data_IF_959125604841
#
_entry.id   IF_959125604841
#
_cell.length_a   1.000
_cell.length_b   1.000
_cell.length_c   1.000
_cell.angle_alpha   90.00
_cell.angle_beta   90.00
_cell.angle_gamma   90.00
#
_symmetry.space_group_name_H-M   'P 1'
#
loop_
_entity.id
_entity.type
_entity.pdbx_description
1 polymer ?
#
# COMPACT_ATOMS: atom_id res chain seq x y z
N UNK A 1 0.16 59.40 -10.16
CA UNK A 1 0.22 57.52 -10.27
C UNK A 1 -0.67 56.84 -9.47
N UNK A 2 -1.94 57.34 -9.40
CA UNK A 2 -2.82 57.13 -8.73
C UNK A 2 -4.72 55.98 -9.71
N UNK A 3 -4.10 56.05 -10.90
CA UNK A 3 -5.05 55.82 -11.83
C UNK A 3 -4.21 54.14 -11.90
N UNK A 4 -2.76 53.61 -11.78
CA UNK A 4 -2.09 52.41 -12.36
C UNK A 4 -2.76 51.66 -10.94
N UNK A 5 -3.13 52.09 -10.02
CA UNK A 5 -2.99 51.45 -8.51
C UNK A 5 -4.48 50.54 -8.59
N UNK A 6 -5.63 51.65 -9.00
CA UNK A 6 -6.95 50.92 -9.03
C UNK A 6 -7.30 49.33 -9.77
N UNK A 7 -6.56 49.56 -11.01
CA UNK A 7 -6.26 48.62 -12.09
C UNK A 7 -5.68 47.38 -11.12
N UNK A 8 -5.06 47.48 -10.69
CA UNK A 8 -4.21 46.48 -10.56
C UNK A 8 -5.12 45.67 -8.55
N UNK A 9 -5.27 45.96 -8.06
CA UNK A 9 -6.58 46.43 -7.00
C UNK A 9 -7.84 45.34 -7.83
N UNK A 10 -7.87 46.02 -8.74
CA UNK A 10 -9.57 45.06 -9.01
C UNK A 10 -8.87 43.97 -10.01
N UNK A 11 -7.64 43.89 -10.68
CA UNK A 11 -7.64 42.42 -11.09
C UNK A 11 -7.07 41.24 -10.07
N UNK A 12 -6.77 42.04 -8.98
CA UNK A 12 -6.18 40.93 -7.86
C UNK A 12 -7.47 40.28 -6.73
N UNK A 13 -8.53 41.14 -7.07
CA UNK A 13 -10.00 41.03 -6.94
C UNK A 13 -10.68 39.87 -7.73
N UNK A 14 -10.52 40.23 -8.32
CA UNK A 14 -11.13 39.27 -9.76
C UNK A 14 -9.63 37.78 -9.86
N UNK A 15 -8.93 37.82 -9.68
CA UNK A 15 -8.58 36.54 -9.52
C UNK A 15 -8.68 35.85 -7.75
N UNK A 16 -9.18 36.49 -7.07
CA UNK A 16 -9.19 35.92 -5.67
C UNK A 16 -10.90 34.90 -5.60
N UNK A 17 -11.54 35.90 -6.83
CA UNK A 17 -12.89 35.46 -6.80
C UNK A 17 -12.81 33.86 -7.69
N UNK A 18 -11.94 34.09 -8.77
CA UNK A 18 -12.03 33.36 -9.32
C UNK A 18 -11.33 31.73 -8.39
N UNK A 19 -10.58 31.88 -7.95
CA UNK A 19 -9.97 30.97 -7.04
C UNK A 19 -10.87 30.04 -6.27
N UNK A 20 -11.46 31.35 -5.10
CA UNK A 20 -12.62 31.48 -4.50
C UNK A 20 -13.85 29.61 -5.05
N UNK A 21 -14.11 30.62 -5.88
CA UNK A 21 -14.90 29.52 -6.71
C UNK A 21 -14.42 28.06 -7.24
N UNK A 22 -12.97 27.82 -7.46
CA UNK A 22 -12.31 26.87 -8.03
C UNK A 22 -12.22 25.50 -7.31
N UNK A 23 -12.51 26.03 -5.93
CA UNK A 23 -11.81 25.17 -4.54
C UNK A 23 -13.54 25.02 -4.17
N UNK A 24 -14.85 26.09 -4.63
CA UNK A 24 -15.70 24.85 -4.21
C UNK A 24 -16.55 24.11 -5.37
N UNK A 25 -15.90 23.95 -5.72
CA UNK A 25 -15.90 23.16 -7.26
C UNK A 25 -15.41 21.62 -7.19
N UNK A 26 -14.27 21.83 -6.22
CA UNK A 26 -13.37 20.36 -6.42
C UNK A 26 -14.25 19.83 -4.88
N UNK A 27 -15.21 20.18 -3.89
CA UNK A 27 -15.51 19.14 -3.26
C UNK A 27 -17.16 18.86 -3.84
N UNK A 28 -17.69 19.16 -4.65
CA UNK A 28 -18.68 18.60 -5.34
C UNK A 28 -18.64 17.68 -6.12
N UNK A 29 -17.88 16.58 -6.33
CA UNK A 29 -18.38 15.31 -6.75
C UNK A 29 -18.03 13.75 -5.75
N UNK A 30 -18.48 13.86 -5.33
CA UNK A 30 -18.72 12.24 -4.64
C UNK A 30 -19.92 12.64 -3.99
N UNK A 31 -20.25 10.92 -3.66
CA UNK A 31 -21.64 10.68 -3.20
C UNK A 31 -22.76 10.67 -3.64
N UNK A 32 -22.70 10.39 -5.62
CA UNK A 32 -23.95 10.04 -6.30
C UNK A 32 -24.27 8.88 -5.85
N UNK A 33 -24.30 7.79 -4.84
CA UNK A 33 -25.09 6.09 -4.87
C UNK A 33 -25.79 6.13 -3.89
N UNK A 34 -27.09 6.26 -4.55
CA UNK A 34 -28.21 5.54 -3.77
C UNK A 34 -28.29 4.43 -2.75
N UNK A 35 -28.07 4.63 -1.56
CA UNK A 35 -28.44 3.60 -0.09
C UNK A 35 -27.96 2.25 -0.69
N UNK A 36 -27.22 2.07 -1.33
CA UNK A 36 -26.66 0.18 -1.18
C UNK A 36 -25.83 -0.15 -0.32
N UNK A 37 -26.16 -0.71 0.29
CA UNK A 37 -25.43 -1.44 1.59
C UNK A 37 -24.98 -2.53 1.41
N UNK A 38 -23.58 -3.17 1.51
CA UNK A 38 -23.22 -4.61 1.37
C UNK A 38 -22.84 -4.88 3.07
N UNK A 39 -23.46 -6.24 3.11
CA UNK A 39 -23.42 -6.92 4.63
C UNK A 39 -22.72 -8.01 3.83
N UNK A 40 -21.14 -8.20 5.10
CA UNK A 40 -20.33 -9.50 4.72
C UNK A 40 -20.80 -9.72 6.07
N UNK A 41 -21.51 -10.98 5.06
CA UNK A 41 -21.27 -12.65 6.93
C UNK A 41 -20.63 -13.80 6.33
N UNK A 42 -20.14 -14.17 7.29
CA UNK A 42 -19.10 -15.73 7.53
C UNK A 42 -19.71 -16.64 8.12
N UNK A 43 -19.80 -17.49 7.18
CA UNK A 43 -20.58 -18.76 7.88
C UNK A 43 -19.36 -20.18 7.33
N UNK A 44 -19.59 -21.07 8.47
CA UNK A 44 -19.00 -22.40 7.98
C UNK A 44 -20.21 -23.57 7.45
N UNK A 45 -19.94 -24.22 6.68
CA UNK A 45 -20.96 -24.91 5.96
C UNK A 45 -20.20 -25.98 5.36
N UNK A 46 -20.25 -27.33 5.77
CA UNK A 46 -19.82 -28.30 5.38
C UNK A 46 -18.13 -28.85 5.21
N UNK A 47 -17.66 -28.15 6.87
CA UNK A 47 -15.56 -27.91 6.82
C UNK A 47 -15.16 -27.56 5.63
N UNK A 48 -15.57 -26.08 4.46
CA UNK A 48 -15.58 -25.42 3.83
C UNK A 48 -15.85 -23.48 4.55
N UNK A 49 -15.04 -23.14 4.96
CA UNK A 49 -15.16 -21.72 5.34
C UNK A 49 -15.65 -20.65 3.93
N UNK A 50 -17.32 -20.12 4.38
CA UNK A 50 -17.78 -19.51 3.00
C UNK A 50 -17.74 -17.19 3.78
N UNK A 51 -17.50 -17.27 2.67
CA UNK A 51 -18.02 -15.72 2.53
C UNK A 51 -19.13 -14.93 1.68
N UNK A 52 -20.17 -14.95 2.61
CA UNK A 52 -21.43 -14.48 2.04
C UNK A 52 -21.35 -13.16 1.84
N UNK A 53 -21.57 -12.42 1.00
CA UNK A 53 -22.05 -10.75 0.83
C UNK A 53 -23.17 -10.81 0.43
N UNK A 54 -24.33 -9.94 1.30
CA UNK A 54 -26.00 -9.36 1.01
C UNK A 54 -25.88 -8.18 0.10
N UNK A 55 -26.51 -8.27 -0.89
CA UNK A 55 -26.08 -6.87 -1.41
C UNK A 55 -27.50 -6.46 -1.68
N UNK A 56 -27.65 -5.17 -0.90
CA UNK A 56 -29.17 -4.29 -0.24
C UNK A 56 -29.26 -3.02 -1.38
N UNK A 57 -30.33 -3.06 -2.01
CA UNK A 57 -30.33 -1.42 -2.41
C UNK A 57 -31.91 -1.10 -1.90
N UNK A 58 -31.97 0.09 -1.13
CA UNK A 58 -33.18 0.55 -0.93
C UNK A 58 -34.07 -0.36 -0.21
N UNK A 59 -33.67 -1.04 0.42
CA UNK A 59 -33.92 -2.49 1.20
C UNK A 59 -34.69 -3.48 0.57
N UNK A 60 -34.50 -3.72 -0.79
CA UNK A 60 -34.97 -4.86 -1.68
C UNK A 60 -33.34 -5.88 -2.25
N UNK A 61 -33.20 -6.90 -2.10
CA UNK A 61 -32.21 -7.53 -2.52
C UNK A 61 -32.03 -7.31 -4.18
N UNK A 62 -31.09 -7.17 -4.71
CA UNK A 62 -30.47 -6.93 -5.90
C UNK A 62 -29.87 -8.23 -6.68
N UNK A 63 -30.15 -8.92 -7.29
CA UNK A 63 -30.50 -10.12 -8.26
C UNK A 63 -29.37 -9.65 -9.15
N UNK A 64 -28.41 -10.17 -9.91
CA UNK A 64 -27.87 -10.06 -11.04
C UNK A 64 -26.45 -9.33 -11.00
N UNK A 65 -26.39 -9.50 -10.18
CA UNK A 65 -24.97 -8.09 -9.67
C UNK A 65 -23.67 -9.33 -9.47
N UNK A 66 -22.61 -9.16 -10.19
CA UNK A 66 -21.33 -9.76 -10.24
C UNK A 66 -20.17 -9.15 -9.30
N UNK A 67 -20.55 -9.91 -7.92
CA UNK A 67 -19.26 -9.46 -7.09
C UNK A 67 -18.35 -10.21 -6.39
N UNK A 68 -17.23 -9.49 -6.40
CA UNK A 68 -15.87 -9.98 -6.81
C UNK A 68 -15.23 -9.97 -5.52
N UNK A 69 -15.35 -10.71 -5.02
CA UNK A 69 -14.46 -11.55 -3.42
C UNK A 69 -13.24 -11.30 -3.11
N UNK A 70 -12.42 -10.35 -2.30
CA UNK A 70 -10.93 -9.74 -2.63
C UNK A 70 -10.63 -9.88 -0.90
N UNK A 71 -9.19 -10.78 -0.90
CA UNK A 71 -8.53 -10.24 0.46
C UNK A 71 -7.28 -9.64 0.49
N UNK A 72 -7.78 -8.25 1.25
CA UNK A 72 -6.24 -7.32 1.53
C UNK A 72 -5.12 -8.25 1.51
N UNK A 73 -4.18 -7.90 1.40
CA UNK A 73 -2.74 -7.81 1.75
C UNK A 73 -1.43 -6.58 1.75
N UNK A 74 -0.72 -6.79 2.31
CA UNK A 74 0.42 -5.44 1.99
C UNK A 74 0.46 -4.84 0.99
N UNK A 75 0.49 -6.00 0.13
CA UNK A 75 0.71 -4.52 -1.50
C UNK A 75 -0.28 -5.28 -2.39
N UNK A 76 -1.36 -4.90 -2.15
CA UNK A 76 -2.60 -5.07 -3.22
C UNK A 76 -3.80 -5.65 -2.57
N UNK A 77 -4.79 -6.02 -3.51
CA UNK A 77 -5.78 -6.89 -2.84
C UNK A 77 -5.86 -8.36 -3.71
N UNK A 78 -5.72 -9.62 -3.28
CA UNK A 78 -6.01 -10.99 -3.97
C UNK A 78 -7.34 -10.98 -4.00
N UNK A 79 -7.79 -11.54 -5.59
CA UNK A 79 -9.34 -11.98 -5.60
C UNK A 79 -9.05 -13.31 -5.03
N UNK A 80 -10.17 -13.90 -4.54
CA UNK A 80 -10.20 -15.26 -3.76
C UNK A 80 -10.70 -16.45 -5.31
N UNK A 81 -11.36 -15.75 -6.67
CA UNK A 81 -12.13 -16.21 -7.58
C UNK A 81 -12.32 -15.50 -8.67
N UNK A 82 -13.23 -16.27 -9.54
CA UNK A 82 -14.21 -15.10 -10.84
C UNK A 82 -14.74 -14.41 -9.97
N UNK A 83 -15.75 -13.96 -10.77
CA UNK A 83 -16.82 -12.95 -10.07
C UNK A 83 -18.01 -13.85 -9.71
N UNK A 84 -18.34 -14.09 -8.64
CA UNK A 84 -20.01 -14.35 -8.59
C UNK A 84 -21.51 -13.49 -8.15
N UNK A 85 -21.96 -14.14 -9.50
CA UNK A 85 -23.56 -13.43 -9.90
C UNK A 85 -24.47 -13.74 -8.21
N UNK A 86 -24.76 -12.42 -7.90
CA UNK A 86 -25.99 -12.69 -6.72
C UNK A 86 -27.54 -13.49 -7.18
N UNK A 87 -27.62 -14.24 -6.33
CA UNK A 87 -29.11 -14.91 -6.32
C UNK A 87 -30.06 -14.17 -6.13
N UNK A 88 -31.13 -14.93 -6.18
CA UNK A 88 -32.91 -13.99 -6.05
C UNK A 88 -32.97 -13.41 -4.35
N UNK A 89 -31.68 -13.69 -3.81
CA UNK A 89 -32.01 -13.14 -2.61
C UNK A 89 -31.09 -12.31 -2.44
N UNK A 90 -30.18 -12.07 -3.34
CA UNK A 90 -29.28 -10.69 -3.50
C UNK A 90 -28.06 -11.38 -2.77
N UNK A 91 -27.41 -12.59 -2.65
CA UNK A 91 -26.36 -13.37 -2.34
C UNK A 91 -25.77 -14.02 -2.87
N UNK A 92 -24.34 -13.37 -2.73
CA UNK A 92 -22.86 -13.62 -3.03
C UNK A 92 -22.65 -14.60 -2.36
N UNK A 93 -22.23 -15.77 -2.31
CA UNK A 93 -21.59 -16.91 -2.03
C UNK A 93 -19.89 -17.73 -2.56
N UNK A 94 -19.33 -17.08 -1.65
CA UNK A 94 -17.53 -17.28 -2.59
C UNK A 94 -17.10 -18.49 -1.55
N UNK A 95 -16.14 -19.67 -1.72
CA UNK A 95 -15.71 -20.15 -0.75
C UNK A 95 -14.22 -19.93 -0.58
N UNK A 96 -14.19 -19.55 0.82
CA UNK A 96 -12.45 -19.02 1.22
C UNK A 96 -11.66 -19.93 1.26
N UNK A 97 -10.47 -19.97 0.83
CA UNK A 97 -9.27 -21.16 0.92
C UNK A 97 -8.75 -21.02 2.54
N UNK A 98 -8.57 -21.96 3.10
CA UNK A 98 -7.86 -22.37 4.19
C UNK A 98 -6.16 -21.76 4.38
N UNK A 99 -5.60 -21.64 3.15
CA UNK A 99 -4.41 -21.35 3.09
C UNK A 99 -3.87 -19.82 2.88
N UNK A 100 -4.58 -19.00 2.99
CA UNK A 100 -4.21 -17.59 3.11
C UNK A 100 -3.41 -17.18 5.03
N UNK A 101 -2.19 -16.82 4.30
CA UNK A 101 -1.64 -16.21 5.23
C UNK A 101 -2.23 -14.83 5.77
N UNK A 102 -2.49 -14.90 7.94
CA UNK A 102 -3.09 -13.80 8.32
C UNK A 102 -1.84 -12.91 9.33
N UNK A 103 -2.96 -12.15 9.70
CA UNK A 103 -1.43 -11.22 10.61
C UNK A 103 -1.37 -12.42 12.08
N UNK A 104 -0.47 -11.46 13.29
CA UNK A 104 -0.07 -12.40 13.94
C UNK A 104 -1.30 -13.25 14.74
N UNK A 105 -2.33 -12.66 14.91
CA UNK A 105 -3.46 -13.02 15.64
C UNK A 105 -4.49 -14.41 14.55
N UNK A 106 -3.92 -14.75 12.94
CA UNK A 106 -4.61 -15.08 11.94
C UNK A 106 -6.02 -14.28 11.47
N UNK A 107 -6.25 -12.71 12.11
CA UNK A 107 -7.11 -12.23 10.92
C UNK A 107 -6.27 -11.35 9.58
N UNK A 108 -7.50 -11.44 9.07
CA UNK A 108 -7.86 -11.76 7.47
C UNK A 108 -8.88 -10.05 7.31
N UNK A 109 -8.41 -9.21 6.50
CA UNK A 109 -9.23 -8.47 6.00
C UNK A 109 -9.69 -9.06 4.67
N UNK A 110 -11.14 -9.19 4.26
CA UNK A 110 -12.03 -9.75 3.41
C UNK A 110 -12.65 -8.31 2.67
N UNK A 111 -13.06 -7.90 1.01
CA UNK A 111 -13.42 -7.30 1.01
C UNK A 111 -14.45 -7.49 -0.22
N UNK A 112 -15.50 -7.26 -0.47
CA UNK A 112 -16.50 -7.48 -1.17
C UNK A 112 -16.59 -6.47 -1.94
N UNK A 113 -16.05 -6.18 -3.40
CA UNK A 113 -16.27 -5.48 -4.93
C UNK A 113 -16.96 -5.83 -5.39
N UNK A 114 -18.32 -5.52 -5.28
CA UNK A 114 -19.56 -4.58 -6.80
C UNK A 114 -18.61 -4.51 -7.97
N UNK A 115 -18.76 -5.15 -8.84
CA UNK A 115 -18.68 -4.46 -10.47
C UNK A 115 -19.60 -3.39 -10.82
N UNK A 116 -19.44 -2.79 -11.41
CA UNK A 116 -20.17 -1.23 -11.78
C UNK A 116 -21.09 -1.71 -12.73
N UNK A 117 -22.56 -1.61 -12.21
CA UNK A 117 -23.55 -1.60 -12.94
C UNK A 117 -24.15 -0.11 -13.22
N UNK A 118 -24.91 0.20 -14.02
CA UNK A 118 -26.18 1.69 -14.16
C UNK A 118 -26.94 1.58 -12.80
N UNK A 119 -27.10 0.45 -12.30
CA UNK A 119 -28.00 0.62 -11.21
C UNK A 119 -27.38 -0.01 -9.79
N UNK A 120 -25.93 0.12 -9.81
CA UNK A 120 -25.30 -0.07 -8.18
C UNK A 120 -23.95 0.43 -8.69
N UNK A 121 -23.26 1.85 -8.88
CA UNK A 121 -22.28 2.38 -8.76
C UNK A 121 -21.07 1.23 -8.14
N UNK A 122 -19.83 1.90 -8.52
CA UNK A 122 -18.64 1.00 -7.23
C UNK A 122 -19.22 1.17 -6.02
N UNK A 123 -19.28 -0.28 -5.02
CA UNK A 123 -19.44 -0.58 -3.86
C UNK A 123 -18.44 -1.31 -3.12
N UNK A 124 -18.00 -1.17 -2.00
CA UNK A 124 -17.15 -1.61 -1.21
C UNK A 124 -17.66 -1.77 0.23
N UNK A 125 -17.29 -3.13 0.49
CA UNK A 125 -17.66 -3.48 1.91
C UNK A 125 -16.45 -4.12 2.14
N UNK A 126 -16.01 -4.40 3.72
CA UNK A 126 -14.86 -4.31 4.20
C UNK A 126 -14.64 -4.90 5.78
N UNK A 127 -14.52 -6.14 5.81
CA UNK A 127 -15.14 -7.26 6.79
C UNK A 127 -13.36 -8.26 7.36
N UNK A 128 -13.15 -7.86 8.71
CA UNK A 128 -12.34 -8.74 9.18
C UNK A 128 -12.62 -10.00 9.90
N UNK A 129 -11.91 -10.88 9.54
CA UNK A 129 -12.39 -12.25 10.25
C UNK A 129 -11.22 -12.84 10.30
N UNK A 130 -11.60 -14.09 11.45
CA UNK A 130 -10.07 -14.85 11.92
C UNK A 130 -9.62 -15.95 11.71
N UNK A 131 -9.43 -16.25 10.41
CA UNK A 131 -9.41 -17.08 9.55
C UNK A 131 -8.14 -17.87 8.98
N UNK A 132 -7.39 -16.51 8.76
CA UNK A 132 -5.93 -16.66 8.58
C UNK A 132 -4.93 -17.48 9.07
N UNK A 133 -3.66 -18.02 8.52
CA UNK A 133 -2.95 -19.03 9.51
C UNK A 133 -2.36 -17.64 10.23
N UNK A 134 -2.01 -17.94 11.18
CA UNK A 134 -1.09 -16.75 12.19
C UNK A 134 0.36 -17.22 11.47
N UNK A 135 0.56 -15.89 10.83
CA UNK A 135 2.13 -15.32 10.74
C UNK A 135 2.49 -14.83 11.38
N UNK A 136 3.84 -15.75 11.92
CA UNK A 136 5.09 -15.32 13.09
C UNK A 136 6.23 -14.25 12.14
N UNK A 137 6.14 -13.29 11.81
CA UNK A 137 7.09 -12.27 11.37
C UNK A 137 7.83 -12.23 12.37
N UNK A 138 9.01 -12.71 12.04
CA UNK A 138 10.28 -12.74 12.28
C UNK A 138 11.13 -12.02 12.40
N UNK A 139 11.78 -10.82 13.21
CA UNK A 139 12.56 -9.87 13.22
C UNK A 139 13.64 -9.87 12.75
N UNK A 140 13.81 -9.63 11.56
CA UNK A 140 14.96 -9.84 10.25
C UNK A 140 16.21 -8.78 10.60
N UNK A 141 16.08 -7.57 11.34
CA UNK A 141 16.87 -6.89 11.53
C UNK A 141 18.03 -6.82 12.64
N UNK A 142 17.79 -8.11 12.79
CA UNK A 142 18.83 -8.85 14.06
C UNK A 142 20.11 -9.66 12.73
N UNK A 143 19.57 -9.61 12.07
CA UNK A 143 20.69 -10.55 10.97
C UNK A 143 21.31 -9.69 10.09
N UNK A 144 22.76 -10.41 9.52
CA UNK A 144 23.66 -9.08 9.21
C UNK A 144 22.76 -9.75 7.67
N UNK A 145 22.44 -8.27 6.73
CA UNK A 145 21.68 -8.01 5.76
C UNK A 145 21.89 -6.79 5.24
N UNK A 146 21.81 -6.76 4.13
CA UNK A 146 21.84 -5.22 3.76
C UNK A 146 20.67 -4.11 3.85
N UNK A 147 19.83 -4.78 4.60
CA UNK A 147 18.68 -3.89 5.30
C UNK A 147 18.53 -4.19 6.68
N UNK A 148 19.65 -4.69 7.34
CA UNK A 148 19.20 -4.44 8.42
C UNK A 148 20.13 -3.81 9.29
N UNK A 149 20.13 -3.07 10.62
CA UNK A 149 20.60 -2.01 11.39
C UNK A 149 22.48 -1.90 10.97
N UNK A 150 22.35 -0.53 11.42
CA UNK A 150 23.82 -0.16 10.91
C UNK A 150 25.11 -1.12 11.97
N UNK A 151 24.48 -1.63 12.69
CA UNK A 151 25.29 -2.66 13.66
C UNK A 151 25.59 -4.36 12.85
N UNK A 152 24.51 -4.33 12.09
CA UNK A 152 24.52 -5.49 11.60
C UNK A 152 24.66 -5.74 10.13
N UNK A 153 25.83 -5.06 9.52
CA UNK A 153 26.09 -4.67 8.11
C UNK A 153 26.87 -5.83 7.70
N UNK A 154 26.43 -6.56 6.46
CA UNK A 154 27.25 -7.74 5.99
C UNK A 154 28.48 -8.08 5.81
N UNK A 155 29.05 -8.85 6.12
CA UNK A 155 30.72 -8.95 6.26
C UNK A 155 31.39 -8.76 5.06
N UNK A 156 30.70 -9.02 4.06
CA UNK A 156 31.31 -8.88 2.34
C UNK A 156 31.76 -7.45 2.22
N UNK A 157 30.57 -6.36 2.42
CA UNK A 157 30.79 -5.26 2.30
C UNK A 157 31.60 -4.47 3.60
N UNK A 158 31.83 -4.94 4.67
CA UNK A 158 32.70 -4.57 5.77
C UNK A 158 34.04 -4.43 5.20
N UNK A 159 34.25 -5.87 4.46
CA UNK A 159 35.68 -5.79 4.21
C UNK A 159 36.05 -5.15 2.92
N UNK A 160 35.12 -5.43 2.13
CA UNK A 160 35.48 -4.56 1.07
C UNK A 160 35.41 -2.79 1.31
N UNK A 161 34.85 -2.24 2.42
CA UNK A 161 35.06 -0.95 2.62
C UNK A 161 36.59 -0.74 3.07
N UNK A 162 36.52 -1.73 4.30
CA UNK A 162 37.91 -1.63 4.84
C UNK A 162 39.16 -1.69 3.98
N UNK A 163 38.85 -3.00 2.84
CA UNK A 163 40.28 -3.27 1.75
C UNK A 163 40.25 -1.94 1.50
N UNK A 164 39.42 -1.56 0.64
CA UNK A 164 39.93 0.34 -0.15
C UNK A 164 40.28 0.73 0.70
N UNK A 165 40.14 1.70 2.26
CA UNK A 165 40.41 2.57 3.50
C UNK A 165 42.19 1.74 3.00
N UNK A 166 42.28 0.23 3.23
CA UNK A 166 43.50 -0.51 3.11
C UNK A 166 44.49 -0.37 2.10
N UNK A 167 43.93 -0.12 0.90
CA UNK A 167 44.52 0.66 -0.58
C UNK A 167 45.08 1.59 -0.64
N UNK A 168 44.04 2.67 0.14
CA UNK A 168 44.86 3.68 0.28
C UNK A 168 45.98 4.47 1.12
N UNK A 169 45.45 3.45 2.31
CA UNK A 169 46.94 3.52 3.20
C UNK A 169 48.31 2.96 2.63
N UNK A 170 47.86 1.68 1.93
CA UNK A 170 49.01 1.18 1.54
C UNK A 170 49.65 1.93 0.46
N UNK A 171 49.69 2.82 -0.45
CA UNK A 171 50.10 4.08 -1.25
C UNK A 171 50.78 5.16 -0.63
N UNK A 172 50.05 5.46 0.03
CA UNK A 172 50.60 6.85 1.57
C UNK A 172 52.16 6.36 1.77
N UNK A 173 52.00 4.93 2.46
CA UNK A 173 53.21 4.23 2.83
C UNK A 173 54.21 4.48 1.88
N UNK A 174 53.62 3.88 0.61
CA UNK A 174 54.83 3.15 -0.61
C UNK A 174 55.47 4.82 -0.52
N UNK A 175 54.51 5.74 -0.92
CA UNK A 175 55.45 7.26 -1.39
C UNK A 175 55.96 7.85 0.06
N UNK A 176 56.02 7.54 0.68
CA UNK A 176 56.53 7.91 2.38
C UNK A 176 58.06 7.04 2.62
N UNK A 177 58.14 6.25 2.12
CA UNK A 177 59.05 4.92 1.67
C UNK A 177 60.04 5.35 0.83
N UNK A 178 59.65 5.85 -0.42
CA UNK A 178 60.31 6.15 -1.58
C UNK A 178 61.01 7.62 -1.09
N UNK A 179 60.04 8.57 -0.41
CA UNK A 179 60.91 9.61 -0.32
C UNK A 179 61.88 9.38 0.95
N UNK A 180 62.15 8.48 1.68
CA UNK A 180 63.07 8.80 2.79
C UNK A 180 63.92 7.66 2.32
N UNK A 181 63.98 6.77 1.16
CA UNK A 181 64.71 5.87 0.99
C UNK A 181 66.05 6.54 -0.25
N UNK A 182 65.00 8.04 -0.33
CA UNK A 182 65.89 9.72 -1.65
C UNK A 182 66.57 9.88 -0.43
N UNK A 183 65.79 10.66 0.49
CA UNK A 183 66.69 11.34 1.60
C UNK A 183 67.98 10.50 2.21
N UNK A 184 67.93 9.71 2.63
CA UNK A 184 69.03 8.34 2.52
C UNK A 184 70.27 8.16 1.59
N UNK A 185 69.88 8.32 0.26
CA UNK A 185 70.81 8.48 -0.71
C UNK A 185 71.97 9.60 -0.79
N UNK A 186 70.74 10.88 -0.98
CA UNK A 186 71.08 11.73 -1.21
C UNK A 186 72.16 12.69 0.63
N UNK A 187 72.29 11.85 1.27
CA UNK A 187 72.95 12.12 2.55
C UNK A 187 74.40 11.59 2.37
N UNK A 188 74.53 10.96 1.83
CA UNK A 188 76.02 9.84 1.24
C UNK A 188 76.59 10.67 0.83
#
# INVERSE_FOLDING_TARGET
MKLKLNHIIRGLALSCSFFVLCTQRLSAQDSTNAEAQITLTFGEQDSVKQAKAVVTKNHAPLKGVDVIFLVKKSFGSLPLGDAVTTDDNGEAVADFPTDIPGDHEGNVTVLAKVEENDQTGELLATKSTNWGVPTTVKDRFDQRTLWGTAENAPITLVVTVVSLVALVWGIIIYMLSQLVKINRLGKA
#
